data_IF_275192720208
#
_entry.id   IF_275192720208
#
_cell.length_a   1.000
_cell.length_b   1.000
_cell.length_c   1.000
_cell.angle_alpha   90.00
_cell.angle_beta   90.00
_cell.angle_gamma   90.00
#
_symmetry.space_group_name_H-M   'P 1'
#
loop_
_entity.id
_entity.type
_entity.pdbx_description
1 polymer ?
#
# COMPACT_ATOMS: atom_id res chain seq x y z
N UNK A 1 14.34 28.86 8.00
CA UNK A 1 15.45 27.91 6.46
C UNK A 1 16.18 27.07 6.99
N UNK A 2 15.92 26.70 8.51
CA UNK A 2 16.44 25.31 8.86
C UNK A 2 14.73 24.23 8.19
N UNK A 3 13.72 24.22 8.30
CA UNK A 3 12.87 23.46 7.71
C UNK A 3 12.52 22.94 6.33
N UNK A 4 13.51 23.64 5.52
CA UNK A 4 13.68 23.32 3.58
C UNK A 4 14.73 22.77 3.95
N UNK A 5 15.90 22.90 4.91
CA UNK A 5 16.99 21.87 4.56
C UNK A 5 17.04 20.48 5.02
N UNK A 6 16.41 20.12 6.15
CA UNK A 6 15.63 19.16 7.09
C UNK A 6 14.61 18.08 5.88
N UNK A 7 13.97 18.61 5.09
CA UNK A 7 13.38 18.47 3.73
C UNK A 7 13.94 17.79 3.05
N UNK A 8 14.84 18.40 2.34
CA UNK A 8 16.03 18.33 1.38
C UNK A 8 17.04 17.32 2.02
N UNK A 9 17.18 17.25 3.14
CA UNK A 9 17.79 16.05 3.61
C UNK A 9 16.87 14.18 3.69
N UNK A 10 16.05 14.62 4.23
CA UNK A 10 15.01 13.58 4.14
C UNK A 10 14.74 12.78 3.18
N UNK A 11 14.18 13.79 2.31
CA UNK A 11 14.33 13.61 0.34
C UNK A 11 15.70 12.59 -0.49
N UNK A 12 17.11 13.09 0.15
CA UNK A 12 17.69 12.52 -0.07
C UNK A 12 17.51 10.55 -0.29
N UNK A 13 17.42 10.59 0.76
CA UNK A 13 17.49 9.28 1.53
C UNK A 13 16.40 8.27 0.46
N UNK A 14 15.28 8.41 0.39
CA UNK A 14 14.18 7.88 -0.29
C UNK A 14 14.18 8.58 -2.08
N UNK A 15 15.29 9.17 -2.51
CA UNK A 15 14.97 9.48 -3.48
C UNK A 15 15.64 8.51 -4.83
N UNK A 16 15.78 7.69 -4.50
CA UNK A 16 16.16 6.31 -5.48
C UNK A 16 14.91 5.20 -4.93
N UNK A 17 13.96 5.47 -3.92
CA UNK A 17 12.80 4.72 -3.80
C UNK A 17 12.20 4.63 -5.12
N UNK A 18 11.97 6.00 -5.48
CA UNK A 18 11.20 6.69 -6.71
C UNK A 18 11.11 6.98 -7.88
N UNK A 19 10.32 6.45 -9.17
CA UNK A 19 10.49 7.44 -10.34
C UNK A 19 11.87 7.23 -11.10
N UNK A 20 12.60 5.87 -11.12
CA UNK A 20 13.54 5.83 -12.36
C UNK A 20 12.88 4.56 -13.23
N UNK A 21 12.67 5.04 -13.88
CA UNK A 21 12.00 3.62 -14.96
C UNK A 21 13.24 3.30 -16.03
N UNK A 22 14.49 3.31 -15.88
CA UNK A 22 15.75 2.75 -16.30
C UNK A 22 16.23 1.88 -15.27
N UNK A 23 15.48 1.08 -14.20
CA UNK A 23 16.32 0.47 -13.08
C UNK A 23 16.36 -1.15 -13.92
N UNK A 24 17.22 -2.17 -13.57
CA UNK A 24 17.52 -3.04 -13.97
C UNK A 24 16.56 -3.93 -13.35
N UNK A 25 15.50 -4.07 -12.93
CA UNK A 25 14.73 -4.93 -12.50
C UNK A 25 12.90 -4.35 -12.06
N UNK A 26 12.25 -5.24 -12.36
CA UNK A 26 10.96 -4.87 -11.87
C UNK A 26 9.94 -5.67 -11.38
N UNK A 27 9.87 -5.15 -9.99
CA UNK A 27 9.17 -6.25 -9.00
C UNK A 27 7.64 -5.79 -9.11
N UNK A 28 6.29 -6.96 -9.35
CA UNK A 28 4.87 -7.01 -9.27
C UNK A 28 5.07 -7.49 -7.71
N UNK A 29 3.86 -6.45 -6.96
CA UNK A 29 3.53 -7.57 -5.40
C UNK A 29 2.31 -7.49 -5.97
N UNK A 30 1.36 -8.74 -6.08
CA UNK A 30 0.33 -9.16 -5.91
C UNK A 30 -0.14 -8.87 -4.40
N UNK A 31 -1.56 -8.32 -4.51
CA UNK A 31 -2.11 -7.92 -3.07
C UNK A 31 -3.47 -7.87 -3.04
N UNK A 32 -4.18 -8.75 -1.58
CA UNK A 32 -5.39 -8.00 -0.99
C UNK A 32 -5.36 -7.16 -0.29
N UNK A 33 -6.02 -5.39 -0.48
CA UNK A 33 -5.72 -4.70 0.67
C UNK A 33 -6.07 -5.20 1.83
N UNK A 34 -7.44 -6.32 1.55
CA UNK A 34 -7.69 -6.69 2.91
C UNK A 34 -7.08 -7.37 3.59
N UNK A 35 -6.40 -8.19 3.24
CA UNK A 35 -5.27 -9.53 3.46
C UNK A 35 -4.17 -8.96 4.89
N UNK A 36 -4.65 -9.55 5.70
CA UNK A 36 -3.33 -9.14 6.65
C UNK A 36 -2.29 -9.50 6.84
N UNK A 37 -1.66 -10.84 5.36
CA UNK A 37 -0.31 -11.35 5.49
C UNK A 37 0.56 -10.30 4.27
N UNK A 38 -0.59 -9.38 3.48
CA UNK A 38 -0.18 -8.29 2.67
C UNK A 38 0.44 -7.09 3.74
N UNK A 39 -0.22 -6.85 4.98
CA UNK A 39 -0.17 -5.90 5.47
C UNK A 39 0.99 -6.26 6.45
N UNK A 40 1.47 -6.96 6.85
CA UNK A 40 2.56 -8.02 7.46
C UNK A 40 4.08 -7.85 6.36
N UNK A 41 3.77 -8.16 5.45
CA UNK A 41 4.69 -7.81 4.37
C UNK A 41 5.44 -6.15 4.52
N UNK A 42 4.73 -5.20 4.12
CA UNK A 42 4.91 -3.70 4.47
C UNK A 42 6.52 -3.44 5.36
N UNK A 43 6.99 -3.84 6.46
CA UNK A 43 8.11 -3.45 6.90
C UNK A 43 9.52 -4.68 6.02
N UNK A 44 9.11 -5.65 5.35
CA UNK A 44 10.42 -6.06 4.44
C UNK A 44 10.15 -5.77 3.25
N UNK A 45 8.92 -4.98 2.91
CA UNK A 45 9.71 -4.18 1.41
C UNK A 45 9.57 -2.66 1.81
N UNK A 46 9.42 -2.46 2.67
CA UNK A 46 9.79 -0.80 3.15
C UNK A 46 11.80 -1.13 3.57
N UNK A 47 11.94 -2.26 4.04
CA UNK A 47 13.51 -2.27 4.02
C UNK A 47 14.16 -2.63 2.82
N UNK A 48 13.44 -3.64 2.05
CA UNK A 48 14.40 -3.85 0.65
C UNK A 48 14.38 -1.97 0.01
N UNK A 49 13.31 -1.79 -0.63
CA UNK A 49 13.53 -0.29 -1.04
C UNK A 49 14.30 0.90 -0.47
N UNK A 50 14.40 0.77 1.30
CA UNK A 50 15.49 2.12 1.76
C UNK A 50 16.49 1.26 1.39
N UNK A 51 16.76 -0.27 1.15
CA UNK A 51 18.29 -0.89 1.33
C UNK A 51 18.92 -0.91 -0.46
N UNK A 52 17.78 -1.30 -1.64
CA UNK A 52 17.94 -1.61 -2.43
C UNK A 52 17.02 -1.11 -3.90
N UNK A 53 16.38 -0.04 -3.22
CA UNK A 53 15.45 0.55 -4.28
C UNK A 53 16.01 0.96 -5.49
N UNK A 54 17.17 1.31 -5.32
CA UNK A 54 18.10 1.95 -6.47
C UNK A 54 18.07 0.95 -8.04
N UNK A 55 17.68 -0.52 -7.21
CA UNK A 55 17.60 -1.24 -8.58
C UNK A 55 16.43 -1.81 -8.97
N UNK A 56 15.50 -1.75 -8.57
CA UNK A 56 13.85 -1.86 -9.09
C UNK A 56 12.88 -0.95 -8.98
N UNK A 57 12.03 -1.03 -9.76
CA UNK A 57 10.59 -0.56 -9.26
C UNK A 57 9.80 -1.34 -8.97
N UNK A 58 8.57 -1.24 -8.07
CA UNK A 58 8.15 -2.18 -7.40
C UNK A 58 6.25 -1.29 -7.73
N UNK A 59 5.45 -2.26 -8.50
CA UNK A 59 4.34 -2.36 -8.71
C UNK A 59 3.13 -2.80 -7.58
N UNK A 60 2.53 -2.70 -7.23
CA UNK A 60 1.63 -2.72 -6.52
C UNK A 60 0.09 -3.32 -7.16
N UNK A 61 0.00 -4.67 -7.91
CA UNK A 61 -1.32 -5.26 -8.59
C UNK A 61 -1.80 -5.48 -7.35
N UNK A 62 -3.67 -5.00 -7.86
CA UNK A 62 -4.82 -5.57 -6.99
C UNK A 62 -5.03 -6.72 -7.08
N UNK A 63 -5.11 -8.02 -6.28
CA UNK A 63 -5.80 -9.08 -6.76
C UNK A 63 -7.09 -9.30 -6.24
N UNK A 64 -7.62 -10.08 -7.48
CA UNK A 64 -8.82 -10.76 -6.71
C UNK A 64 -9.17 -11.10 -7.87
N UNK A 65 -10.64 -11.83 -7.65
CA UNK A 65 -11.58 -13.03 -8.65
C UNK A 65 -12.55 -11.76 -9.64
N UNK A 66 -12.12 -12.05 -11.04
CA UNK A 66 -12.52 -11.60 -12.15
C UNK A 66 -14.12 -11.63 -12.08
N UNK A 67 -14.30 -12.88 -12.13
CA UNK A 67 -16.01 -13.98 -12.18
C UNK A 67 -16.91 -12.54 -11.45
N UNK A 68 -16.28 -11.63 -10.78
CA UNK A 68 -17.58 -10.81 -10.24
C UNK A 68 -17.68 -9.53 -10.37
N UNK A 69 -16.52 -8.99 -11.48
CA UNK A 69 -16.70 -7.79 -11.94
C UNK A 69 -17.54 -6.97 -12.98
N UNK A 70 -17.57 -8.15 -13.76
CA UNK A 70 -18.75 -8.25 -15.23
C UNK A 70 -19.79 -8.13 -14.80
N UNK A 71 -20.52 -8.93 -13.36
CA UNK A 71 -21.76 -8.21 -12.76
C UNK A 71 -22.12 -6.92 -12.57
N UNK A 72 -21.18 -6.28 -12.24
CA UNK A 72 -20.63 -4.42 -11.83
C UNK A 72 -21.22 -3.66 -12.92
N UNK A 73 -20.21 -4.46 -13.96
CA UNK A 73 -20.13 -3.29 -15.60
C UNK A 73 -21.19 -3.15 -16.22
N UNK A 74 -22.60 -4.16 -15.94
CA UNK A 74 -23.81 -3.72 -16.71
C UNK A 74 -23.80 -5.01 -17.32
N UNK A 75 -23.52 -6.14 -17.21
CA UNK A 75 -24.32 -7.32 -17.99
C UNK A 75 -24.56 -8.23 -16.16
N UNK A 76 -25.36 -8.08 -15.55
CA UNK A 76 -25.82 -9.12 -15.01
C UNK A 76 -26.31 -10.26 -15.05
N UNK A 77 -25.92 -11.00 -14.95
CA UNK A 77 -26.87 -12.62 -14.40
C UNK A 77 -27.32 -12.54 -13.74
N UNK A 78 -28.71 -12.69 -13.56
CA UNK A 78 -29.88 -12.54 -12.38
C UNK A 78 -30.00 -13.37 -11.40
N UNK A 79 -28.41 -13.01 -10.52
CA UNK A 79 -29.01 -13.97 -9.49
C UNK A 79 -28.04 -13.74 -8.00
N UNK A 80 -27.70 -12.57 -7.65
CA UNK A 80 -27.21 -11.56 -6.32
C UNK A 80 -28.70 -10.44 -6.44
N UNK A 81 -29.80 -10.80 -6.07
CA UNK A 81 -30.65 -10.36 -5.27
C UNK A 81 -30.49 -10.78 -4.26
N UNK A 82 -29.66 -10.08 -3.42
CA UNK A 82 -30.07 -10.01 -1.79
C UNK A 82 -31.26 -9.39 -1.51
N UNK A 83 -31.70 -10.03 -0.26
CA UNK A 83 -33.10 -9.04 0.42
C UNK A 83 -32.90 -8.33 1.05
N UNK A 84 -33.89 -7.19 0.99
CA UNK A 84 -34.63 -6.30 1.71
C UNK A 84 -33.99 -5.93 2.92
N UNK A 85 -33.83 -4.89 3.36
CA UNK A 85 -34.70 -3.55 4.21
C UNK A 85 -34.96 -2.55 3.73
N UNK A 86 -36.47 -2.29 3.63
CA UNK A 86 -36.94 -0.72 2.78
C UNK A 86 -36.79 -0.30 4.90
N UNK A 87 -36.24 1.00 4.32
CA UNK A 87 -36.92 1.94 4.78
C UNK A 87 -36.64 3.88 4.23
N UNK A 88 -37.58 4.67 3.99
CA UNK A 88 -37.93 5.94 3.40
C UNK A 88 -36.73 6.93 4.03
N UNK A 89 -36.37 7.71 3.24
CA UNK A 89 -36.77 9.05 3.29
C UNK A 89 -36.25 9.48 2.16
N UNK A 90 -36.85 10.72 1.70
CA UNK A 90 -36.18 11.79 0.49
C UNK A 90 -34.49 12.27 0.77
N UNK A 91 -34.06 12.95 -0.27
CA UNK A 91 -33.33 13.61 -0.19
C UNK A 91 -31.81 13.07 -0.35
N UNK A 92 -31.07 12.21 -0.81
CA UNK A 92 -29.48 12.21 -1.41
C UNK A 92 -29.58 11.86 -2.99
N UNK A 93 -28.66 12.56 -3.54
CA UNK A 93 -28.37 12.77 -4.85
C UNK A 93 -27.65 11.07 -5.84
N UNK A 94 -27.78 10.51 -4.56
CA UNK A 94 -26.50 9.56 -4.54
C UNK A 94 -27.38 7.88 -3.39
N UNK A 95 -28.14 7.61 -4.10
CA UNK A 95 -28.97 6.09 -3.22
C UNK A 95 -27.80 5.25 -2.62
N UNK A 96 -27.98 5.01 -1.36
CA UNK A 96 -27.29 4.40 -0.34
C UNK A 96 -26.34 2.56 -1.03
N UNK A 97 -27.34 2.42 -2.00
CA UNK A 97 -27.11 0.81 -2.64
C UNK A 97 -26.28 0.67 -3.17
N UNK A 98 -25.34 1.90 -4.31
CA UNK A 98 -24.10 1.48 -4.87
C UNK A 98 -23.00 1.20 -4.81
N UNK A 99 -22.61 1.24 -3.35
CA UNK A 99 -21.35 1.23 -2.38
C UNK A 99 -21.09 -0.58 -1.90
N UNK A 100 -22.41 -1.10 -2.10
CA UNK A 100 -22.55 -2.58 -1.94
C UNK A 100 -21.68 -3.52 -2.57
N UNK A 101 -20.91 -3.52 -3.83
CA UNK A 101 -19.33 -3.91 -3.89
C UNK A 101 -18.51 -4.59 -3.17
N UNK A 102 -18.65 -6.00 -2.88
CA UNK A 102 -17.09 -6.38 -2.55
C UNK A 102 -16.00 -5.63 -2.42
N UNK A 103 -16.00 -5.32 -3.67
CA UNK A 103 -14.88 -4.45 -4.02
C UNK A 103 -14.55 -3.06 -4.36
N UNK A 104 -15.62 -2.45 -3.37
CA UNK A 104 -15.44 -1.15 -3.12
C UNK A 104 -14.28 -0.10 -2.45
N UNK A 105 -13.37 -1.09 -2.02
CA UNK A 105 -12.29 -1.28 -1.40
C UNK A 105 -11.36 -0.53 -2.61
N UNK A 106 -11.27 -1.54 -3.81
CA UNK A 106 -10.11 -1.86 -4.33
C UNK A 106 -10.56 -0.78 -5.59
N UNK A 107 -11.86 -0.45 -5.80
CA UNK A 107 -12.18 0.76 -6.51
C UNK A 107 -11.77 1.80 -5.93
N UNK A 108 -11.69 1.77 -5.01
CA UNK A 108 -11.59 3.33 -4.17
C UNK A 108 -9.91 3.37 -4.49
N UNK A 109 -9.24 2.39 -3.87
CA UNK A 109 -7.52 2.50 -4.57
C UNK A 109 -7.28 2.77 -5.64
N UNK A 110 -8.22 2.40 -6.84
CA UNK A 110 -7.83 3.01 -8.17
C UNK A 110 -8.46 4.11 -8.68
N UNK A 111 -9.33 4.65 -8.24
CA UNK A 111 -9.75 5.75 -8.22
C UNK A 111 -8.69 6.97 -7.46
N UNK A 112 -8.37 6.39 -6.26
CA UNK A 112 -6.66 7.12 -6.14
C UNK A 112 -5.83 7.14 -6.77
N UNK A 113 -5.97 5.68 -7.83
CA UNK A 113 -4.25 5.75 -8.62
C UNK A 113 -4.45 6.90 -9.85
N UNK A 114 -5.94 7.09 -10.21
CA UNK A 114 -6.42 7.65 -11.20
C UNK A 114 -5.83 9.89 -11.16
N UNK A 115 -5.83 10.01 -9.90
CA UNK A 115 -5.17 11.34 -9.26
C UNK A 115 -3.57 11.06 -9.17
N UNK A 116 -3.16 9.81 -9.50
CA UNK A 116 -1.11 9.73 -9.46
C UNK A 116 -1.27 8.14 -8.95
N UNK A 117 -0.27 7.43 -9.29
CA UNK A 117 0.51 6.28 -8.67
C UNK A 117 0.95 6.47 -7.23
N UNK A 118 1.35 8.04 -7.05
CA UNK A 118 1.57 7.91 -5.64
C UNK A 118 0.50 8.29 -4.57
N UNK A 119 -0.76 8.62 -5.51
CA UNK A 119 -1.96 8.96 -4.45
C UNK A 119 -2.61 7.55 -3.98
N UNK A 120 -2.47 6.75 -4.95
CA UNK A 120 -3.31 5.25 -5.10
C UNK A 120 -2.22 4.82 -3.99
N UNK A 121 -0.86 4.46 -4.17
CA UNK A 121 -0.50 4.11 -2.31
C UNK A 121 -0.92 4.65 -0.94
N UNK A 122 -0.66 5.99 -1.04
CA UNK A 122 -0.92 6.42 -0.13
C UNK A 122 -2.31 6.45 0.71
N UNK A 123 -3.08 6.33 -0.36
CA UNK A 123 -4.94 5.43 0.05
C UNK A 123 -4.71 4.24 0.39
N UNK A 124 -3.82 3.14 -0.46
CA UNK A 124 -3.92 1.68 0.11
C UNK A 124 -3.40 1.93 1.31
N UNK A 125 -2.39 2.44 1.98
CA UNK A 125 -1.84 2.50 2.91
C UNK A 125 -2.72 3.30 4.45
N UNK A 126 -3.42 4.32 3.61
CA UNK A 126 -4.42 4.79 4.65
C UNK A 126 -5.82 3.97 5.27
N UNK A 127 -6.05 3.30 3.82
CA UNK A 127 -7.08 1.62 4.26
C UNK A 127 -7.12 1.17 4.58
N UNK A 128 -5.17 0.81 4.74
CA UNK A 128 -4.51 -0.80 5.80
C UNK A 128 -4.95 -0.31 7.06
N UNK A 129 -4.19 1.28 7.45
CA UNK A 129 -4.33 1.74 8.64
C UNK A 129 -5.83 2.07 9.43
N UNK A 130 -6.83 2.25 8.72
CA UNK A 130 -7.93 2.33 9.25
C UNK A 130 -8.81 1.02 9.15
N UNK A 131 -8.44 -0.01 8.60
CA UNK A 131 -8.87 -1.61 8.80
C UNK A 131 -8.10 -2.46 10.00
N UNK A 132 -6.83 -1.94 10.32
CA UNK A 132 -6.34 -2.95 10.83
C UNK A 132 -6.30 -2.45 12.59
N UNK A 133 -6.12 -1.30 12.36
CA UNK A 133 -5.77 -0.36 13.41
C UNK A 133 -6.47 0.44 14.09
N UNK A 134 -7.51 1.03 12.93
CA UNK A 134 -8.27 2.01 13.91
C UNK A 134 -9.82 0.64 14.11
N UNK A 135 -9.95 0.02 13.43
CA UNK A 135 -10.87 -1.36 12.81
C UNK A 135 -11.94 -1.04 12.23
N UNK A 136 -11.68 -0.26 11.73
CA UNK A 136 -13.25 0.36 10.70
C UNK A 136 -13.50 -0.40 9.67
N UNK A 137 -14.60 -0.02 8.90
CA UNK A 137 -15.37 -0.79 7.92
C UNK A 137 -14.94 0.09 7.13
N UNK A 138 -13.87 -0.54 6.39
CA UNK A 138 -13.20 0.41 4.74
C UNK A 138 -14.28 -0.04 3.44
N UNK A 139 -15.32 -0.57 3.66
CA UNK A 139 -16.27 -0.50 2.51
C UNK A 139 -17.18 0.25 2.85
N UNK A 140 -17.38 1.50 3.25
CA UNK A 140 -18.52 2.53 3.37
C UNK A 140 -18.05 3.78 2.54
N UNK A 141 -18.82 4.29 2.17
CA UNK A 141 -18.37 5.62 1.25
C UNK A 141 -17.84 7.04 2.44
N UNK A 142 -18.64 6.95 3.85
CA UNK A 142 -18.04 7.38 4.56
C UNK A 142 -16.45 7.50 5.20
N UNK A 143 -16.21 6.37 5.79
CA UNK A 143 -14.58 5.84 5.74
C UNK A 143 -13.97 6.29 4.50
N UNK A 144 -14.01 6.05 3.30
CA UNK A 144 -13.29 6.13 2.19
C UNK A 144 -13.10 7.75 1.63
N UNK A 145 -13.96 8.42 2.29
CA UNK A 145 -14.27 9.81 1.79
C UNK A 145 -13.60 10.45 3.04
N UNK A 146 -13.45 9.80 4.27
CA UNK A 146 -12.77 10.61 5.34
C UNK A 146 -10.80 10.07 5.13
N UNK A 147 -10.57 8.99 4.67
CA UNK A 147 -9.57 8.37 4.34
C UNK A 147 -8.86 9.38 2.92
N UNK A 148 -9.47 9.59 1.93
CA UNK A 148 -8.93 10.47 1.18
C UNK A 148 -8.82 11.96 1.24
N UNK A 149 -9.39 12.50 2.07
CA UNK A 149 -9.64 13.59 2.28
C UNK A 149 -8.53 13.61 3.44
N UNK A 150 -8.20 12.51 4.24
CA UNK A 150 -7.18 12.95 5.17
C UNK A 150 -5.56 12.94 4.51
N UNK A 151 -5.75 12.13 3.15
CA UNK A 151 -4.46 12.46 2.34
C UNK A 151 -4.52 13.20 1.83
N UNK A 152 -5.20 14.57 1.10
CA UNK A 152 -4.89 15.61 0.29
C UNK A 152 -5.40 14.99 -0.90
N UNK A 153 -6.19 13.69 -1.33
CA UNK A 153 -6.91 13.85 -3.09
C UNK A 153 -8.34 14.74 -2.59
N UNK A 154 -8.21 15.01 -4.17
CA UNK A 154 -9.45 15.73 -4.52
C UNK A 154 -10.53 14.81 -4.31
N UNK A 155 -11.37 15.41 -3.58
CA UNK A 155 -12.20 14.74 -3.11
C UNK A 155 -14.00 14.64 -3.92
N UNK A 156 -13.89 15.42 -4.66
CA UNK A 156 -14.83 15.81 -5.54
C UNK A 156 -14.80 14.62 -6.91
N UNK A 157 -13.57 14.89 -7.54
CA UNK A 157 -13.22 13.80 -8.56
C UNK A 157 -12.94 12.27 -8.09
N UNK A 158 -12.73 12.18 -6.40
CA UNK A 158 -12.33 10.64 -6.05
C UNK A 158 -13.85 10.29 -6.14
N UNK A 159 -14.86 10.82 -5.87
CA UNK A 159 -16.03 10.21 -5.65
C UNK A 159 -16.58 10.03 -6.93
N UNK A 160 -16.73 10.95 -7.81
CA UNK A 160 -16.91 10.85 -9.55
C UNK A 160 -16.14 9.34 -9.66
N UNK A 161 -14.99 8.88 -9.33
CA UNK A 161 -14.52 8.30 -9.73
C UNK A 161 -14.61 6.20 -9.37
N UNK A 162 -14.64 6.69 -8.19
CA UNK A 162 -14.94 5.11 -7.47
C UNK A 162 -15.57 4.39 -8.17
N UNK A 163 -16.59 4.76 -8.84
CA UNK A 163 -17.72 3.84 -9.76
C UNK A 163 -17.64 4.17 -11.12
N UNK A 164 -16.33 4.75 -11.69
CA UNK A 164 -16.67 4.78 -13.10
C UNK A 164 -15.94 4.24 -14.26
N UNK A 165 -16.03 3.99 -15.15
CA UNK A 165 -15.33 3.20 -16.07
C UNK A 165 -14.06 2.80 -16.13
N UNK A 166 -13.34 4.07 -15.96
CA UNK A 166 -12.04 4.55 -15.77
C UNK A 166 -11.20 3.43 -14.55
N UNK A 167 -12.27 3.45 -13.14
CA UNK A 167 -11.76 3.06 -12.23
C UNK A 167 -11.58 1.08 -12.33
N UNK A 168 -13.05 1.29 -13.19
CA UNK A 168 -13.19 -0.32 -13.07
C UNK A 168 -12.41 -0.70 -13.95
N UNK A 169 -11.92 -0.23 -15.31
CA UNK A 169 -11.27 -0.78 -16.32
C UNK A 169 -9.80 -1.29 -15.38
N UNK A 170 -8.97 -0.01 -14.06
CA UNK A 170 -7.89 0.14 -14.44
C UNK A 170 -7.86 -1.48 -13.07
N UNK A 171 -8.65 -1.50 -12.47
CA UNK A 171 -8.96 -3.01 -11.55
C UNK A 171 -9.07 -4.50 -11.92
N UNK A 172 -9.59 -3.96 -13.69
CA UNK A 172 -9.97 -4.86 -13.96
C UNK A 172 -8.29 -5.85 -15.03
N UNK A 173 -7.19 -4.54 -15.40
CA UNK A 173 -6.09 -4.51 -15.67
C UNK A 173 -5.71 -5.73 -14.41
N UNK A 174 -5.92 -5.05 -13.17
CA UNK A 174 -4.80 -5.62 -12.43
C UNK A 174 -5.01 -7.29 -12.37
N UNK A 175 -6.81 -7.57 -12.42
CA UNK A 175 -6.83 -8.78 -12.49
C UNK A 175 -6.64 -9.16 -13.49
N UNK A 176 -6.49 -8.87 -15.02
CA UNK A 176 -5.68 -9.55 -16.10
C UNK A 176 -4.54 -10.04 -15.99
N UNK A 177 -3.42 -9.10 -15.24
CA UNK A 177 -2.25 -9.27 -15.25
C UNK A 177 -2.32 -10.67 -14.09
N UNK A 178 -2.81 -10.38 -13.06
CA UNK A 178 -3.10 -11.86 -11.96
C UNK A 178 -2.93 -12.40 -12.79
N UNK A 179 -4.15 -13.36 -13.54
CA UNK A 179 -3.81 -14.27 -14.35
C UNK A 179 -3.26 -14.71 -15.20
N UNK A 180 -2.35 -13.38 -15.77
CA UNK A 180 -1.70 -13.79 -16.60
C UNK A 180 -0.54 -14.42 -16.31
N UNK A 181 0.14 -13.99 -15.16
CA UNK A 181 1.15 -14.29 -14.37
C UNK A 181 1.29 -15.30 -13.36
N UNK A 182 -0.73 -16.33 -13.64
CA UNK A 182 -1.02 -17.25 -12.96
C UNK A 182 -0.45 -17.02 -11.65
N UNK A 183 -1.31 -16.12 -10.99
CA UNK A 183 -1.04 -15.63 -9.71
C UNK A 183 -2.44 -16.48 -9.14
N UNK A 184 -2.31 -17.30 -7.78
CA UNK A 184 -3.45 -18.24 -7.26
C UNK A 184 -3.64 -17.05 -6.09
N UNK A 185 -2.72 -16.82 -5.10
CA UNK A 185 -2.72 -16.79 -3.92
C UNK A 185 -2.20 -15.35 -3.76
N UNK A 186 -2.13 -14.73 -2.48
CA UNK A 186 -1.56 -13.25 -2.01
C UNK A 186 -1.20 -13.49 -0.67
N UNK A 187 -0.32 -12.88 -0.23
CA UNK A 187 0.69 -12.10 -1.38
C UNK A 187 1.78 -12.79 -2.41
N UNK A 188 2.05 -12.34 -3.09
CA UNK A 188 2.40 -12.68 -4.52
C UNK A 188 3.73 -11.72 -4.80
N UNK A 189 4.80 -12.23 -5.25
CA UNK A 189 5.93 -11.27 -5.52
C UNK A 189 6.41 -11.68 -6.60
N UNK A 190 6.50 -11.15 -7.75
CA UNK A 190 6.72 -11.82 -8.98
C UNK A 190 8.40 -10.95 -9.26
N UNK A 191 9.28 -11.10 -9.81
CA UNK A 191 10.86 -10.43 -9.68
C UNK A 191 10.96 -10.81 -11.28
N UNK A 192 11.07 -9.43 -12.22
CA UNK A 192 11.55 -9.53 -13.49
C UNK A 192 12.91 -8.56 -14.25
N UNK A 193 14.04 -8.99 -14.53
CA UNK A 193 15.17 -8.43 -14.88
C UNK A 193 14.98 -7.91 -16.42
N UNK A 194 15.82 -7.04 -16.82
CA UNK A 194 16.06 -6.06 -17.93
C UNK A 194 15.84 -7.21 -19.55
N UNK A 195 15.95 -8.68 -19.30
CA UNK A 195 16.56 -9.66 -20.35
C UNK A 195 15.24 -9.99 -20.59
N UNK A 196 14.88 -9.67 -21.74
CA UNK A 196 13.39 -10.08 -22.38
C UNK A 196 13.39 -11.80 -22.23
N UNK A 197 14.31 -12.47 -22.43
CA UNK A 197 14.09 -13.90 -22.83
C UNK A 197 14.75 -14.48 -21.16
N UNK A 198 15.32 -14.13 -20.36
CA UNK A 198 15.46 -14.55 -18.46
C UNK A 198 13.70 -14.74 -18.16
N UNK A 199 13.37 -16.10 -17.68
CA UNK A 199 12.26 -16.69 -16.73
C UNK A 199 12.55 -15.84 -15.72
N UNK A 200 10.72 -14.57 -15.31
CA UNK A 200 10.72 -14.27 -13.63
C UNK A 200 10.88 -15.21 -12.80
N UNK A 201 11.47 -14.58 -11.67
CA UNK A 201 11.17 -15.66 -10.56
C UNK A 201 9.89 -14.91 -9.85
N UNK A 202 8.81 -15.90 -9.79
CA UNK A 202 7.44 -15.85 -8.70
C UNK A 202 7.45 -16.39 -7.23
N UNK A 203 7.27 -15.63 -6.28
CA UNK A 203 7.20 -16.50 -4.61
C UNK A 203 6.20 -15.86 -3.98
N UNK A 204 5.31 -17.03 -3.79
CA UNK A 204 3.99 -16.65 -3.13
C UNK A 204 4.02 -16.77 -1.81
N UNK A 205 3.41 -15.87 -0.96
CA UNK A 205 3.84 -16.18 0.77
C UNK A 205 4.42 -15.25 1.26
N UNK A 206 4.39 -15.46 2.86
CA UNK A 206 5.06 -14.15 3.84
C UNK A 206 6.26 -15.29 3.76
N UNK A 207 7.37 -14.61 3.37
CA UNK A 207 8.93 -15.03 4.05
C UNK A 207 9.78 -13.80 4.66
N UNK A 208 11.31 -14.51 5.22
CA UNK A 208 11.69 -13.27 5.59
C UNK A 208 12.40 -12.78 5.00
N UNK A 209 12.91 -11.40 5.85
CA UNK A 209 13.85 -10.33 4.65
C UNK A 209 14.51 -10.75 3.82
N UNK A 210 15.55 -11.89 4.30
CA UNK A 210 16.98 -12.61 3.37
C UNK A 210 16.30 -13.48 2.37
N UNK A 211 15.31 -13.93 2.44
CA UNK A 211 14.43 -14.83 1.13
C UNK A 211 14.73 -13.37 0.14
N UNK A 212 13.69 -12.76 0.50
CA UNK A 212 13.72 -11.71 -0.35
C UNK A 212 15.00 -11.04 -1.63
N UNK A 213 15.88 -10.92 -0.62
CA UNK A 213 17.45 -10.28 -0.39
C UNK A 213 18.00 -11.01 -1.56
N UNK A 214 17.97 -12.35 -1.27
CA UNK A 214 18.37 -13.20 -1.96
C UNK A 214 17.86 -13.52 -3.22
N UNK A 215 16.21 -13.43 -3.54
CA UNK A 215 16.11 -13.59 -4.86
C UNK A 215 16.34 -11.95 -5.62
N UNK A 216 16.50 -10.85 -4.83
CA UNK A 216 16.91 -9.84 -5.74
C UNK A 216 18.33 -9.79 -6.18
N UNK A 217 19.13 -10.78 -5.39
CA UNK A 217 20.55 -10.96 -5.91
C UNK A 217 20.40 -11.88 -7.27
N UNK A 218 20.19 -12.82 -6.89
CA UNK A 218 20.09 -13.71 -8.13
C UNK A 218 19.22 -13.35 -9.65
N UNK A 219 18.41 -12.18 -8.86
CA UNK A 219 18.13 -11.59 -10.65
C UNK A 219 18.95 -10.49 -10.91
N UNK A 220 19.69 -9.80 -10.09
CA UNK A 220 20.73 -9.19 -10.51
C UNK A 220 21.77 -9.30 -11.19
N UNK A 221 22.53 -11.16 -10.55
CA UNK A 221 23.44 -11.49 -11.04
C UNK A 221 24.86 -10.92 -9.83
N UNK A 222 24.22 -10.05 -9.06
CA UNK A 222 25.69 -9.69 -7.92
C UNK A 222 24.75 -9.75 -6.67
N UNK A 223 26.18 -9.19 -5.98
CA UNK A 223 25.57 -8.61 -4.46
C UNK A 223 25.70 -7.30 -3.95
N UNK A 224 24.69 -6.59 -4.46
CA UNK A 224 25.40 -4.96 -4.11
C UNK A 224 25.05 -4.63 -3.14
N UNK A 225 26.16 -3.79 -2.31
CA UNK A 225 26.23 -3.27 -1.09
C UNK A 225 24.73 -2.51 -0.90
N UNK A 226 24.12 -2.53 0.05
CA UNK A 226 22.77 -1.91 0.43
C UNK A 226 23.34 -0.13 0.70
N UNK A 227 21.96 0.15 0.37
CA UNK A 227 21.96 1.93 0.29
C UNK A 227 22.29 2.44 1.64
N UNK A 228 22.46 3.62 2.46
CA UNK A 228 22.65 3.79 4.07
C UNK A 228 21.37 3.90 4.35
N UNK A 229 21.09 3.34 5.40
CA UNK A 229 19.56 3.26 6.07
C UNK A 229 19.50 4.68 6.85
N UNK A 230 18.59 5.39 6.38
CA UNK A 230 18.42 6.74 7.25
C UNK A 230 18.48 6.92 8.45
N UNK A 231 18.89 8.06 8.80
CA UNK A 231 18.80 8.07 10.68
C UNK A 231 17.13 8.32 11.25
N UNK A 232 17.11 7.42 12.53
CA UNK A 232 15.56 7.35 12.03
C UNK A 232 14.86 8.21 12.65
N UNK A 233 14.74 10.20 12.84
CA UNK A 233 14.35 10.74 12.87
C UNK A 233 13.99 10.99 10.93
N UNK A 234 14.70 11.10 9.88
CA UNK A 234 14.23 11.24 8.86
C UNK A 234 13.29 10.00 8.39
N UNK A 235 13.21 8.63 8.68
CA UNK A 235 12.19 7.53 8.56
C UNK A 235 10.98 8.05 9.10
N UNK A 236 11.00 8.61 10.19
CA UNK A 236 9.27 9.01 10.57
C UNK A 236 8.69 10.01 10.30
N UNK A 237 9.82 11.02 9.66
CA UNK A 237 9.02 11.99 9.12
C UNK A 237 8.79 11.52 7.50
N UNK A 238 9.49 10.77 7.49
CA UNK A 238 9.52 10.66 5.46
C UNK A 238 7.70 9.41 5.97
N UNK A 239 7.96 8.21 6.90
CA UNK A 239 6.96 7.71 6.47
C UNK A 239 5.60 8.20 7.23
N UNK A 240 5.83 9.35 8.31
CA UNK A 240 4.40 9.74 9.13
C UNK A 240 3.83 8.83 10.11
N UNK A 241 3.72 7.69 10.17
CA UNK A 241 3.01 6.26 10.66
C UNK A 241 3.70 5.01 10.66
N UNK A 242 3.95 4.58 12.16
CA UNK A 242 4.92 3.61 11.55
C UNK A 242 4.79 2.84 12.82
N UNK A 243 4.79 1.32 12.58
CA UNK A 243 4.83 0.44 14.14
C UNK A 243 6.28 0.24 14.80
N UNK A 244 6.68 0.02 16.13
CA UNK A 244 7.32 -0.66 16.76
C UNK A 244 7.94 -2.02 15.91
N UNK A 245 7.62 -2.63 15.45
CA UNK A 245 7.59 -3.82 14.70
C UNK A 245 8.44 -3.09 13.42
N UNK A 246 7.71 -2.47 12.36
CA UNK A 246 8.48 -1.59 11.30
C UNK A 246 10.11 -1.39 11.43
N UNK A 247 10.09 -0.23 12.68
CA UNK A 247 11.34 0.43 13.17
C UNK A 247 11.87 -0.64 13.17
N UNK A 248 11.66 -2.16 13.82
CA UNK A 248 12.67 -3.11 14.57
C UNK A 248 13.31 -3.86 13.79
N UNK A 249 12.33 -4.19 12.19
CA UNK A 249 12.64 -4.97 11.45
C UNK A 249 13.66 -3.91 9.75
N UNK A 250 13.62 -2.59 10.05
CA UNK A 250 14.03 -1.98 9.11
C UNK A 250 15.60 -1.48 9.64
N UNK A 251 15.65 -1.43 10.83
CA UNK A 251 17.01 -0.81 11.39
C UNK A 251 17.61 -1.99 12.44
N UNK A 252 17.48 -3.14 12.23
CA UNK A 252 18.13 -4.46 12.49
C UNK A 252 17.98 -4.55 14.38
N UNK A 253 16.95 -3.77 14.74
CA UNK A 253 17.06 -3.82 16.18
C UNK A 253 16.26 -4.93 16.74
N UNK A 254 16.16 -4.94 18.10
CA UNK A 254 15.01 -5.87 18.87
C UNK A 254 13.63 -5.00 19.01
N UNK A 255 12.50 -5.43 19.02
CA UNK A 255 11.46 -4.97 19.85
C UNK A 255 11.22 -3.45 20.58
N UNK A 256 12.19 -4.25 21.19
CA UNK A 256 13.09 -3.82 23.17
C UNK A 256 13.51 -2.52 22.81
N UNK A 257 14.91 -2.26 22.06
CA UNK A 257 15.68 -1.35 21.29
C UNK A 257 14.74 -0.04 20.70
N UNK A 258 14.27 -0.89 19.74
CA UNK A 258 13.15 -0.34 18.86
C UNK A 258 12.34 0.97 20.00
N UNK A 259 11.79 0.10 20.78
CA UNK A 259 10.74 1.14 21.79
C UNK A 259 11.41 2.04 22.65
N UNK A 260 12.47 1.48 22.72
CA UNK A 260 13.76 3.02 23.89
C UNK A 260 13.86 3.65 22.75
N UNK A 261 14.39 3.62 21.41
CA UNK A 261 14.64 4.65 20.59
C UNK A 261 13.23 5.94 20.47
N UNK A 262 12.40 4.84 20.14
CA UNK A 262 11.32 5.88 19.87
C UNK A 262 10.63 6.48 21.15
N UNK A 263 10.83 6.15 22.39
CA UNK A 263 11.13 7.20 23.54
C UNK A 263 11.61 8.11 23.91
N UNK A 264 12.58 7.99 22.99
CA UNK A 264 13.48 9.42 22.64
C UNK A 264 12.82 10.40 22.22
N UNK A 265 12.11 10.00 20.97
CA UNK A 265 11.19 10.64 20.41
C UNK A 265 10.00 11.58 20.90
N UNK A 266 9.64 10.11 21.45
CA UNK A 266 8.12 10.38 22.41
C UNK A 266 8.61 11.74 23.36
N UNK A 267 9.51 11.46 24.26
CA UNK A 267 10.19 12.83 25.31
C UNK A 267 10.35 14.24 24.72
N UNK A 268 11.43 13.89 23.15
CA UNK A 268 11.44 15.54 22.72
C UNK A 268 9.91 15.82 22.09
N UNK A 269 9.14 15.42 22.25
CA UNK A 269 7.69 15.64 21.45
C UNK A 269 7.75 16.02 20.23
N UNK A 270 8.80 15.12 19.42
CA UNK A 270 8.62 14.42 18.18
C UNK A 270 7.42 13.32 17.59
N UNK A 271 6.99 12.82 18.71
CA UNK A 271 6.35 11.43 18.21
C UNK A 271 5.21 11.26 19.14
N UNK A 272 3.73 11.14 18.99
CA UNK A 272 2.77 10.38 19.54
C UNK A 272 2.29 9.14 19.69
N UNK A 273 2.96 8.32 20.92
CA UNK A 273 2.09 6.98 20.62
C UNK A 273 0.76 6.77 20.91
N UNK A 274 0.57 5.63 20.45
CA UNK A 274 -1.15 4.99 19.42
C UNK A 274 -0.79 3.36 19.91
N UNK A 275 -1.32 3.20 21.52
CA UNK A 275 -1.38 1.92 21.52
C UNK A 275 -2.05 1.17 20.80
N UNK A 276 -2.12 0.24 20.58
CA UNK A 276 -3.40 -1.16 19.30
C UNK A 276 -3.12 -1.87 20.20
N UNK A 277 -4.11 -3.06 19.87
CA UNK A 277 -4.52 -4.72 20.50
C UNK A 277 -3.45 -5.37 19.92
N UNK A 278 -2.44 -5.03 19.34
CA UNK A 278 -1.13 -5.75 18.54
C UNK A 278 0.08 -5.11 18.26
N UNK A 279 0.22 -4.27 19.33
CA UNK A 279 1.96 -3.27 19.53
C UNK A 279 1.11 -2.31 19.47
N UNK A 280 2.41 -0.98 19.06
CA UNK A 280 2.23 0.46 19.34
C UNK A 280 3.07 1.05 18.29
N UNK A 281 1.89 1.76 17.66
CA UNK A 281 2.17 3.05 15.93
C UNK A 281 2.97 3.90 17.26
N UNK A 282 3.66 5.17 16.00
CA UNK A 282 3.68 5.61 16.20
C UNK A 282 3.90 6.95 15.40
N UNK A 283 3.43 8.10 15.29
CA UNK A 283 2.61 9.30 14.93
C UNK A 283 3.69 10.09 14.41
N UNK A 284 4.53 10.80 13.53
CA UNK A 284 5.15 11.53 13.56
C UNK A 284 4.47 13.58 14.05
N UNK A 285 5.00 13.98 14.57
CA UNK A 285 4.41 15.34 14.72
C UNK A 285 5.63 16.44 14.22
N UNK A 286 4.51 17.00 13.18
CA UNK A 286 4.98 17.84 12.18
C UNK A 286 4.81 19.51 13.42
N UNK A 287 6.19 19.84 13.63
CA UNK A 287 6.38 21.25 13.83
C UNK A 287 6.37 22.15 12.66
#
# INVERSE_FOLDING_TARGET
MTFSSEKKQTCHFFSHCHGDPKKPLEIYMFIDPLSPDCWALEPVIKKLQIQYGRFFTLRHILSGRLETLNSASGKAPEKLRLQHTKKNCEGSLWGDNKFSSPYISSLAIKAAELQGRKAGLNFLRKLQEVLFIEEQNVTTQQVLLEIASSIGLETEEFISDILSASASKALQCDFNITSEMEVHEVPTIAFFNERVDDEGIKITGFYHYDLYKEILFEMLGDIPRPSETPPLIHFLQYFKFVSTSEIASVYNMTYEEADRELKKYLLARKVERIPVSKGTYWKFMQM
#
